data_IF_589711256896
#
_entry.id   IF_589711256896
#
_cell.length_a   1.000
_cell.length_b   1.000
_cell.length_c   1.000
_cell.angle_alpha   90.00
_cell.angle_beta   90.00
_cell.angle_gamma   90.00
#
_symmetry.space_group_name_H-M   'P 1'
#
loop_
_entity.id
_entity.type
_entity.pdbx_description
1 polymer ?
#
# COMPACT_ATOMS: atom_id res chain seq x y z
N UNK A 1 18.07 1.96 20.48
CA UNK A 1 17.16 1.16 19.47
C UNK A 1 16.03 0.30 20.15
N UNK A 2 14.42 1.14 20.16
CA UNK A 2 13.83 1.27 21.24
C UNK A 2 13.34 -0.54 21.37
N UNK A 3 13.02 -1.46 22.15
CA UNK A 3 12.19 -2.33 21.96
C UNK A 3 10.82 -2.48 21.88
N UNK A 4 10.17 -1.48 21.69
CA UNK A 4 8.92 -1.04 20.93
C UNK A 4 8.77 -1.07 19.56
N UNK A 5 9.82 -0.60 18.62
CA UNK A 5 9.62 -0.73 17.46
C UNK A 5 9.17 -2.23 16.80
N UNK A 6 9.67 -3.61 17.46
CA UNK A 6 10.14 -4.78 17.09
C UNK A 6 8.47 -5.02 16.81
N UNK A 7 8.31 -4.98 18.64
CA UNK A 7 6.61 -5.44 18.61
C UNK A 7 5.48 -4.96 17.66
N UNK A 8 5.46 -3.66 17.32
CA UNK A 8 4.50 -2.82 16.99
C UNK A 8 4.57 -3.16 15.83
N UNK A 9 5.87 -3.41 14.95
CA UNK A 9 5.94 -3.74 13.63
C UNK A 9 5.25 -5.24 13.39
N UNK A 10 5.56 -6.22 14.06
CA UNK A 10 5.06 -7.16 14.01
C UNK A 10 3.30 -7.32 14.15
N UNK A 11 3.26 -6.99 14.95
CA UNK A 11 1.33 -6.43 15.22
C UNK A 11 1.15 -5.39 13.79
N UNK A 12 1.71 -4.94 13.53
CA UNK A 12 0.94 -4.43 11.86
C UNK A 12 1.63 -5.52 10.73
N UNK A 13 2.41 -6.13 10.69
CA UNK A 13 2.96 -6.83 9.43
C UNK A 13 1.04 -7.99 9.59
N UNK A 14 1.01 -8.46 10.93
CA UNK A 14 -0.64 -9.50 10.90
C UNK A 14 -1.16 -8.87 10.74
N UNK A 15 -1.82 -7.72 10.97
CA UNK A 15 -3.05 -7.24 10.77
C UNK A 15 -2.82 -6.85 8.83
N UNK A 16 -1.54 -6.62 8.44
CA UNK A 16 -1.71 -6.45 7.29
C UNK A 16 -1.50 -7.96 6.22
N UNK A 17 -1.64 -8.71 7.38
CA UNK A 17 -1.82 -10.42 6.57
C UNK A 17 -3.58 -10.81 6.72
N UNK A 18 -3.67 -10.37 7.80
CA UNK A 18 -5.30 -10.30 7.72
C UNK A 18 -6.08 -9.50 6.77
N UNK A 19 -5.58 -8.31 6.65
CA UNK A 19 -6.66 -7.78 5.37
C UNK A 19 -6.04 -8.48 4.09
N UNK A 20 -5.10 -8.68 3.89
CA UNK A 20 -4.48 -9.43 2.53
C UNK A 20 -5.70 -10.63 2.08
N UNK A 21 -5.96 -11.30 3.33
CA UNK A 21 -6.37 -12.74 3.54
C UNK A 21 -7.64 -11.99 3.53
N UNK A 22 -8.75 -11.27 3.94
CA UNK A 22 -10.11 -10.91 4.06
C UNK A 22 -10.58 -10.09 3.06
N UNK A 23 -9.39 -9.75 1.80
CA UNK A 23 -9.47 -8.57 0.86
C UNK A 23 -10.13 -7.36 1.48
N UNK A 24 -10.34 -6.99 2.55
CA UNK A 24 -11.04 -5.84 2.63
C UNK A 24 -10.65 -5.24 4.69
N UNK A 25 -10.68 -4.34 4.55
CA UNK A 25 -10.13 -3.61 6.31
C UNK A 25 -11.50 -3.60 7.22
N UNK A 26 -11.17 -4.19 8.24
CA UNK A 26 -12.19 -3.49 9.22
C UNK A 26 -11.92 -2.72 10.14
N UNK A 27 -13.11 -1.94 10.89
CA UNK A 27 -12.93 -1.06 11.67
C UNK A 27 -11.31 -1.31 12.98
N UNK A 28 -11.40 -2.45 13.05
CA UNK A 28 -10.29 -2.98 14.31
C UNK A 28 -9.41 -2.98 13.52
N UNK A 29 -9.19 -3.28 12.03
CA UNK A 29 -8.08 -3.17 11.60
C UNK A 29 -7.50 -1.72 11.53
N UNK A 30 -8.10 -1.29 10.71
CA UNK A 30 -8.21 0.67 10.73
C UNK A 30 -7.26 1.05 12.36
N UNK A 31 -8.08 0.71 13.21
CA UNK A 31 -8.00 0.85 14.71
C UNK A 31 -6.89 0.81 15.13
N UNK A 32 -6.25 -0.44 14.66
CA UNK A 32 -4.74 -0.86 15.12
C UNK A 32 -3.97 -0.36 14.33
N UNK A 33 -4.29 -0.14 13.07
CA UNK A 33 -3.05 0.25 12.21
C UNK A 33 -3.02 2.21 12.94
N UNK A 34 -4.48 2.92 12.96
CA UNK A 34 -4.22 3.91 13.07
C UNK A 34 -3.03 4.15 14.66
N UNK A 35 -3.81 3.38 15.48
CA UNK A 35 -3.02 3.53 16.47
C UNK A 35 -1.58 3.52 16.15
N UNK A 36 -1.12 2.87 15.59
CA UNK A 36 0.45 2.19 15.25
C UNK A 36 1.36 3.88 14.22
N UNK A 37 0.54 4.14 13.26
CA UNK A 37 0.76 5.41 12.48
C UNK A 37 0.57 6.93 12.38
N UNK A 38 -0.77 6.69 13.50
CA UNK A 38 -1.64 7.88 13.75
C UNK A 38 -1.83 8.46 12.48
N UNK A 39 -1.96 9.18 12.36
CA UNK A 39 -1.89 10.71 11.24
C UNK A 39 -1.88 10.22 9.43
N UNK A 40 -0.88 9.48 9.66
CA UNK A 40 -0.60 8.79 8.36
C UNK A 40 -1.62 7.61 7.73
N UNK A 41 -2.17 6.91 8.86
CA UNK A 41 -2.75 5.97 8.20
C UNK A 41 -4.18 6.59 7.50
N UNK A 42 -4.63 7.62 8.54
CA UNK A 42 -5.97 8.54 7.67
C UNK A 42 -5.39 9.14 6.80
N UNK A 43 -4.48 9.67 6.52
CA UNK A 43 -4.03 10.44 5.28
C UNK A 43 -4.07 9.32 3.98
N UNK A 44 -3.63 8.15 4.50
CA UNK A 44 -3.14 6.95 3.41
C UNK A 44 -4.88 6.45 3.02
N UNK A 45 -6.05 6.03 3.72
CA UNK A 45 -7.10 6.15 3.74
C UNK A 45 -7.49 6.95 2.38
N UNK A 46 -7.40 8.76 2.74
CA UNK A 46 -7.77 9.31 2.37
C UNK A 46 -7.50 8.95 0.73
N UNK A 47 -6.07 8.85 0.54
CA UNK A 47 -5.84 9.12 -0.36
C UNK A 47 -6.44 7.98 -1.42
N UNK A 48 -6.43 6.53 -0.49
CA UNK A 48 -7.35 5.24 -1.22
C UNK A 48 -8.82 5.36 -1.59
N UNK A 49 -9.37 6.34 -0.70
CA UNK A 49 -10.76 6.55 -0.77
C UNK A 49 -10.95 7.29 -2.26
N UNK A 50 -9.95 8.55 -2.49
CA UNK A 50 -9.67 9.24 -3.78
C UNK A 50 -8.99 8.61 -5.23
N UNK A 51 -9.17 7.21 -5.11
CA UNK A 51 -8.03 6.91 -5.97
C UNK A 51 -7.13 7.11 -5.98
N UNK A 52 -6.00 7.77 -5.18
CA UNK A 52 -4.96 8.64 -5.72
C UNK A 52 -3.71 7.31 -5.83
N UNK A 53 -3.99 6.07 -5.97
CA UNK A 53 -3.63 4.65 -6.02
C UNK A 53 -3.30 3.65 -7.43
N UNK A 54 -2.09 3.97 -8.08
CA UNK A 54 -2.67 3.08 -9.33
C UNK A 54 -1.47 1.87 -9.43
N UNK A 55 -1.59 0.80 -9.57
CA UNK A 55 -0.85 -0.39 -9.92
C UNK A 55 -0.59 -0.18 -11.78
N UNK A 56 0.74 0.25 -11.63
CA UNK A 56 1.45 0.21 -13.57
C UNK A 56 1.91 -0.98 -13.55
N UNK A 57 1.66 -1.95 -14.51
CA UNK A 57 2.73 -2.74 -15.18
C UNK A 57 2.96 -2.64 -16.78
N UNK A 58 4.30 -3.16 -16.59
CA UNK A 58 4.78 -3.50 -17.92
C UNK A 58 4.67 -4.56 -18.58
N UNK A 59 4.16 -4.43 -19.60
CA UNK A 59 4.22 -5.53 -20.50
C UNK A 59 5.66 -5.78 -21.30
N UNK A 60 6.56 -6.97 -21.86
CA UNK A 60 5.22 -8.30 -21.58
C UNK A 60 6.39 -8.78 -20.24
N UNK A 61 7.08 -8.06 -19.60
CA UNK A 61 7.45 -8.34 -18.43
C UNK A 61 6.21 -9.06 -17.12
N UNK A 62 5.31 -8.54 -17.51
CA UNK A 62 4.42 -8.67 -15.90
C UNK A 62 4.69 -7.84 -14.55
N UNK A 63 6.23 -7.25 -14.47
CA UNK A 63 6.48 -6.48 -13.86
C UNK A 63 5.64 -5.39 -13.16
N UNK A 64 5.53 -5.00 -11.92
CA UNK A 64 4.49 -3.93 -12.13
C UNK A 64 4.76 -3.33 -10.63
N UNK A 65 4.85 -2.23 -10.12
CA UNK A 65 4.90 -0.87 -9.01
C UNK A 65 3.46 -0.32 -8.96
N UNK A 66 3.28 0.11 -7.16
CA UNK A 66 2.24 0.99 -7.07
C UNK A 66 2.86 2.29 -7.49
N UNK A 67 2.26 3.62 -8.17
CA UNK A 67 2.30 4.48 -8.08
C UNK A 67 1.65 5.54 -7.16
N UNK A 68 2.20 5.75 -6.23
CA UNK A 68 1.34 6.69 -4.88
C UNK A 68 2.27 7.63 -3.86
N UNK A 69 2.07 8.59 -3.68
CA UNK A 69 3.23 9.61 -2.88
C UNK A 69 3.30 8.92 -1.20
N UNK A 70 2.42 8.05 -0.92
CA UNK A 70 2.36 7.40 0.57
C UNK A 70 2.09 5.73 0.73
N UNK A 71 3.22 5.61 1.10
CA UNK A 71 3.63 3.75 1.14
C UNK A 71 2.49 3.65 1.93
N UNK A 72 2.23 3.55 2.83
CA UNK A 72 1.07 3.26 3.54
C UNK A 72 -0.27 3.16 2.91
N UNK A 73 -0.65 4.02 1.55
CA UNK A 73 -1.99 3.65 1.02
C UNK A 73 -1.83 2.74 -0.06
N UNK A 74 -0.14 3.02 -0.47
CA UNK A 74 0.34 1.72 -1.33
C UNK A 74 0.58 0.77 -1.03
N UNK A 75 0.55 0.52 0.28
CA UNK A 75 0.29 -0.85 1.04
C UNK A 75 -0.76 -1.56 1.15
N UNK A 76 -2.14 -0.46 1.81
CA UNK A 76 -3.03 -0.45 1.87
C UNK A 76 -4.16 -1.11 0.65
N UNK A 77 -3.74 -0.31 -0.59
CA UNK A 77 -4.33 -0.41 -1.52
C UNK A 77 -3.95 -1.88 -2.25
N UNK A 78 -2.90 -2.16 -2.00
CA UNK A 78 -2.64 -3.58 -2.05
C UNK A 78 -3.32 -4.89 -1.84
N UNK A 79 -3.18 -4.10 -0.29
CA UNK A 79 -3.92 -5.56 0.84
C UNK A 79 -5.43 -5.76 0.20
N UNK A 80 -6.29 -4.39 0.44
CA UNK A 80 -7.79 -4.92 -0.42
C UNK A 80 -7.71 -4.50 -1.96
N UNK A 81 -7.00 -4.46 -2.92
CA UNK A 81 -7.10 -4.55 -4.00
C UNK A 81 -8.08 -3.59 -4.46
N UNK A 82 -8.01 -2.55 -4.13
CA UNK A 82 -8.36 -1.03 -4.15
C UNK A 82 -7.47 -0.21 -5.37
N UNK A 83 -6.94 -0.35 -6.79
CA UNK A 83 -6.31 0.41 -7.05
C UNK A 83 -6.41 0.85 -8.67
N UNK A 84 -6.36 1.42 -9.31
CA UNK A 84 -6.50 1.93 -10.52
C UNK A 84 -5.55 0.88 -11.60
N UNK A 85 -5.74 0.15 -12.66
CA UNK A 85 -4.47 -0.81 -13.20
C UNK A 85 -4.11 0.28 -14.23
N UNK A 86 -2.94 -0.10 -14.73
CA UNK A 86 -2.61 0.58 -15.88
C UNK A 86 -1.18 -0.33 -16.49
N UNK A 87 -1.51 -0.59 -17.93
CA UNK A 87 -0.82 -1.54 -18.77
C UNK A 87 0.46 -0.21 -19.25
N UNK A 88 1.53 -0.66 -19.24
CA UNK A 88 2.48 0.64 -20.25
C UNK A 88 3.49 -0.34 -20.65
N UNK A 89 4.63 -0.28 -21.57
CA UNK A 89 5.33 -1.06 -22.19
C UNK A 89 6.78 -1.16 -20.77
N UNK A 90 7.65 -2.00 -20.84
CA UNK A 90 8.69 -1.95 -19.98
C UNK A 90 10.09 -0.95 -20.11
N UNK A 91 9.96 -0.66 -21.35
CA UNK A 91 10.65 1.10 -21.83
C UNK A 91 9.85 2.09 -20.53
N UNK A 92 8.66 1.77 -20.97
CA UNK A 92 7.98 3.15 -20.22
C UNK A 92 8.21 3.04 -18.60
N UNK A 93 8.10 1.64 -18.33
CA UNK A 93 8.24 1.07 -16.68
C UNK A 93 9.44 0.76 -16.67
N UNK A 94 10.76 1.10 -16.79
CA UNK A 94 11.98 1.33 -16.79
C UNK A 94 12.39 3.28 -16.64
N UNK A 95 11.75 3.64 -17.69
CA UNK A 95 11.65 5.30 -17.30
C UNK A 95 11.17 5.63 -16.48
N UNK A 96 9.75 5.30 -15.66
CA UNK A 96 9.82 5.93 -14.76
C UNK A 96 9.97 5.04 -13.60
N UNK A 97 10.88 4.13 -13.23
CA UNK A 97 11.74 3.64 -12.52
C UNK A 97 13.31 4.67 -12.33
N UNK A 98 13.67 4.97 -13.14
CA UNK A 98 14.93 5.64 -13.52
C UNK A 98 14.33 7.01 -12.64
N UNK A 99 12.94 7.66 -12.94
CA UNK A 99 12.93 9.16 -11.71
C UNK A 99 12.50 9.14 -10.79
N UNK A 100 12.52 7.77 -10.02
CA UNK A 100 12.22 7.75 -8.65
C UNK A 100 13.39 8.11 -8.10
#
# INVERSE_FOLDING_TARGET
>A
MSVTAGVALAVADAVWAEIRSAGQASDEHLSILEALFGKNMVRACKILDEGGVRRVTGAPSGRSLFLCKHQLAARLAEAVSKHQDIEVTDEELAHMLAKL
#
